data_IF_273114777793
#
_entry.id   IF_273114777793
#
_cell.length_a   1.000
_cell.length_b   1.000
_cell.length_c   1.000
_cell.angle_alpha   90.00
_cell.angle_beta   90.00
_cell.angle_gamma   90.00
#
_symmetry.space_group_name_H-M   'P 1'
#
loop_
_entity.id
_entity.type
_entity.pdbx_description
1 polymer ?
#
# COMPACT_ATOMS: atom_id res chain seq x y z
N UNK A 1 -16.58 -16.56 -35.60
CA UNK A 1 -15.91 -17.25 -34.35
C UNK A 1 -16.84 -16.36 -32.68
N UNK A 2 -16.95 -17.44 -31.85
CA UNK A 2 -17.88 -17.72 -30.79
C UNK A 2 -16.65 -17.25 -29.94
N UNK A 3 -17.36 -15.61 -29.68
CA UNK A 3 -16.73 -15.13 -27.82
C UNK A 3 -17.75 -15.28 -26.95
N UNK A 4 -17.07 -16.66 -26.47
CA UNK A 4 -17.35 -17.06 -25.26
C UNK A 4 -17.43 -15.93 -24.45
N UNK A 5 -18.52 -15.58 -23.00
CA UNK A 5 -18.44 -14.65 -22.18
C UNK A 5 -17.39 -14.86 -21.30
N UNK A 6 -16.69 -13.97 -20.79
CA UNK A 6 -15.73 -14.81 -19.85
C UNK A 6 -16.56 -14.89 -18.26
N UNK A 7 -16.57 -16.65 -17.96
CA UNK A 7 -17.75 -16.81 -16.99
C UNK A 7 -17.31 -16.30 -15.77
N UNK A 8 -18.16 -15.27 -14.77
CA UNK A 8 -17.94 -14.23 -13.93
C UNK A 8 -17.00 -15.57 -13.01
N UNK A 9 -15.72 -14.81 -12.49
CA UNK A 9 -15.27 -15.09 -11.32
C UNK A 9 -15.86 -15.47 -9.75
N UNK A 10 -15.71 -16.51 -8.91
CA UNK A 10 -16.31 -16.45 -7.82
C UNK A 10 -16.15 -15.54 -7.05
N UNK A 11 -17.35 -14.92 -6.16
CA UNK A 11 -16.88 -13.93 -4.81
C UNK A 11 -15.71 -15.07 -4.03
N UNK A 12 -15.34 -13.94 -3.51
CA UNK A 12 -13.98 -14.33 -2.65
C UNK A 12 -14.60 -14.11 -1.30
N UNK A 13 -14.19 -15.19 -0.61
CA UNK A 13 -14.81 -15.28 0.68
C UNK A 13 -14.28 -14.95 1.56
N UNK A 14 -15.18 -13.81 2.74
CA UNK A 14 -14.70 -13.20 3.81
C UNK A 14 -14.91 -11.71 3.38
N UNK A 15 -14.97 -11.29 2.00
CA UNK A 15 -14.93 -9.90 1.50
C UNK A 15 -16.43 -9.62 0.89
N UNK A 16 -16.70 -8.39 1.84
CA UNK A 16 -17.87 -7.86 1.73
C UNK A 16 -17.49 -6.64 1.31
N UNK A 17 -18.68 -5.72 0.52
CA UNK A 17 -18.73 -4.22 -0.06
C UNK A 17 -18.65 -3.31 1.22
N UNK A 18 -17.72 -2.37 0.78
CA UNK A 18 -18.03 -1.20 2.65
C UNK A 18 -17.13 -0.55 2.03
N UNK A 19 -17.28 1.45 2.60
CA UNK A 19 -16.72 2.25 2.47
C UNK A 19 -16.08 3.09 3.05
N UNK A 20 -14.71 3.51 3.31
CA UNK A 20 -14.02 3.46 4.27
C UNK A 20 -13.26 4.63 3.92
N UNK A 21 -12.40 5.77 4.90
CA UNK A 21 -11.89 7.01 4.61
C UNK A 21 -11.10 7.38 5.59
N UNK A 22 -9.97 8.05 5.45
CA UNK A 22 -9.18 8.61 6.65
C UNK A 22 -9.64 9.39 8.14
N UNK A 23 -10.96 9.72 7.72
CA UNK A 23 -11.84 10.35 9.35
C UNK A 23 -12.40 9.23 9.94
N UNK A 24 -12.38 8.23 9.24
CA UNK A 24 -13.59 7.09 10.00
C UNK A 24 -12.90 5.63 10.09
N UNK A 25 -11.78 5.66 9.52
CA UNK A 25 -10.96 4.24 9.65
C UNK A 25 -10.53 4.28 11.22
N UNK A 26 -10.43 2.83 11.53
CA UNK A 26 -9.68 2.75 12.53
C UNK A 26 -8.26 3.38 12.66
N UNK A 27 -7.83 4.11 13.30
CA UNK A 27 -6.34 5.10 13.27
C UNK A 27 -5.45 4.63 14.67
N UNK A 28 -4.29 4.31 14.43
CA UNK A 28 -3.56 4.20 15.17
C UNK A 28 -1.96 4.81 14.99
N UNK A 29 -1.68 4.71 16.17
CA UNK A 29 0.17 5.40 16.27
C UNK A 29 1.15 4.60 16.35
N UNK A 30 2.12 4.74 15.72
CA UNK A 30 3.17 3.78 15.96
C UNK A 30 4.50 4.40 15.06
N UNK A 31 5.85 4.40 16.12
CA UNK A 31 6.52 5.12 15.91
C UNK A 31 6.50 6.26 15.20
N UNK A 32 6.13 6.92 15.90
CA UNK A 32 5.59 8.44 15.82
C UNK A 32 4.95 8.96 14.03
N UNK A 33 4.39 7.55 13.58
CA UNK A 33 3.50 7.39 12.41
C UNK A 33 2.21 7.28 12.60
N UNK A 34 1.14 8.28 12.05
CA UNK A 34 -0.19 7.66 12.50
C UNK A 34 -0.63 6.63 10.65
N UNK A 35 -1.14 5.61 11.70
CA UNK A 35 -1.67 4.78 10.67
C UNK A 35 -3.18 5.23 10.22
N UNK A 36 -4.18 4.76 9.24
CA UNK A 36 -5.47 5.09 8.80
C UNK A 36 -5.41 3.74 8.33
N UNK A 37 -6.48 2.90 8.75
CA UNK A 37 -6.11 1.37 8.17
C UNK A 37 -7.75 1.28 7.77
N UNK A 38 -7.34 1.89 6.32
CA UNK A 38 -8.61 1.89 5.47
C UNK A 38 -9.16 0.60 4.58
N UNK A 39 -8.63 -1.23 4.89
CA UNK A 39 -8.90 -2.18 4.78
C UNK A 39 -7.73 -2.40 5.21
N UNK A 40 -8.31 -3.82 6.21
CA UNK A 40 -7.25 -5.29 6.15
C UNK A 40 -6.93 -6.50 6.02
N UNK A 41 -6.83 -6.88 5.86
CA UNK A 41 -6.76 -8.50 5.13
C UNK A 41 -7.94 -8.97 5.49
N UNK A 42 -8.46 -9.29 6.79
CA UNK A 42 -9.91 -9.37 6.97
C UNK A 42 -11.13 -9.07 6.08
N UNK A 43 -10.75 -8.00 5.96
CA UNK A 43 -12.31 -7.04 5.00
C UNK A 43 -11.84 -7.62 3.56
N UNK A 44 -10.26 -7.78 3.01
CA UNK A 44 -10.45 -7.98 1.66
C UNK A 44 -10.30 -9.23 1.33
N UNK A 45 -10.43 -10.41 2.18
CA UNK A 45 -10.26 -12.26 2.36
C UNK A 45 -8.45 -12.17 2.00
N UNK A 46 -7.51 -11.73 2.44
CA UNK A 46 -6.48 -11.97 2.41
C UNK A 46 -5.79 -10.83 1.24
N UNK A 47 -6.05 -10.58 0.69
CA UNK A 47 -5.28 -10.23 -1.03
C UNK A 47 -4.85 -8.95 -0.85
N UNK A 48 -4.89 -7.28 -0.08
CA UNK A 48 -4.45 -6.75 0.10
C UNK A 48 -4.75 -5.70 1.62
N UNK A 49 -3.91 -5.25 2.47
CA UNK A 49 -4.72 -4.06 3.31
C UNK A 49 -4.10 -2.70 2.23
N UNK A 50 -5.08 -1.55 2.72
CA UNK A 50 -5.15 -0.56 2.31
C UNK A 50 -4.97 0.75 3.82
N UNK A 51 -4.24 1.64 3.50
CA UNK A 51 -4.13 2.46 4.52
C UNK A 51 -3.23 3.96 4.29
N UNK A 52 -3.68 4.86 4.62
CA UNK A 52 -3.32 6.09 4.80
C UNK A 52 -2.32 6.39 5.68
N UNK A 53 -1.37 6.94 5.39
CA UNK A 53 -0.02 7.42 6.41
C UNK A 53 0.16 8.93 7.04
N UNK A 54 0.50 9.36 7.81
CA UNK A 54 0.88 10.69 8.17
C UNK A 54 2.57 10.10 8.82
N UNK A 55 3.36 10.91 7.76
CA UNK A 55 4.82 10.78 8.57
C UNK A 55 5.77 11.85 8.72
N UNK A 56 6.39 11.68 9.78
CA UNK A 56 7.24 13.18 10.29
C UNK A 56 8.49 12.90 9.43
N UNK A 57 8.78 14.30 9.41
CA UNK A 57 10.11 14.53 8.45
C UNK A 57 11.07 13.74 8.94
N UNK A 58 12.01 12.93 8.16
CA UNK A 58 13.32 12.22 8.44
C UNK A 58 12.71 10.64 8.99
N UNK A 59 11.68 10.41 9.10
CA UNK A 59 10.73 8.97 9.06
C UNK A 59 11.49 8.46 7.94
N UNK A 60 11.45 7.02 7.92
CA UNK A 60 11.43 5.93 7.10
C UNK A 60 11.62 4.57 7.30
N UNK A 61 11.56 3.29 6.97
CA UNK A 61 11.96 1.79 7.24
C UNK A 61 13.47 1.79 6.96
N UNK A 62 14.59 1.70 7.72
CA UNK A 62 15.61 0.82 6.33
C UNK A 62 15.76 -0.49 5.29
N UNK A 63 16.58 -0.33 4.77
CA UNK A 63 16.45 -1.38 3.67
C UNK A 63 16.17 -2.72 4.00
N UNK A 64 15.10 -3.32 3.01
CA UNK A 64 14.40 -4.51 3.74
C UNK A 64 13.90 -5.31 2.78
N UNK A 65 13.13 -5.64 2.21
CA UNK A 65 12.21 -6.60 1.13
C UNK A 65 11.18 -7.37 1.74
N UNK A 66 9.86 -7.53 1.45
CA UNK A 66 8.51 -8.43 1.68
C UNK A 66 8.91 -9.41 1.00
N UNK A 67 8.31 -10.62 1.43
CA UNK A 67 8.61 -12.18 0.40
C UNK A 67 7.30 -12.84 0.25
N UNK A 68 6.38 -11.64 1.00
CA UNK A 68 4.82 -12.56 0.85
C UNK A 68 3.76 -11.55 -0.01
N UNK A 69 4.26 -10.25 -0.21
CA UNK A 69 3.22 -9.31 -0.41
C UNK A 69 4.12 -8.58 -1.72
N UNK A 70 3.33 -7.67 -2.56
CA UNK A 70 4.27 -6.52 -3.45
C UNK A 70 3.77 -5.10 -2.56
N UNK A 71 4.42 -3.92 -2.62
CA UNK A 71 4.13 -3.08 -2.13
C UNK A 71 3.77 -1.65 -2.93
N UNK A 72 3.05 -1.06 -2.53
CA UNK A 72 2.31 0.65 -3.14
C UNK A 72 2.59 1.30 -2.58
N UNK A 73 3.10 2.24 -2.78
CA UNK A 73 2.87 3.47 -2.64
C UNK A 73 1.80 4.88 -3.66
N UNK A 74 1.01 5.56 -2.71
CA UNK A 74 0.56 6.79 -3.98
C UNK A 74 0.54 7.98 -3.01
N UNK A 75 1.51 8.84 -3.25
CA UNK A 75 1.62 10.17 -2.71
C UNK A 75 0.63 11.02 -2.97
N UNK A 76 -0.21 11.37 -1.75
CA UNK A 76 -1.24 11.92 -1.68
C UNK A 76 -0.58 13.58 -1.34
N UNK A 77 0.58 13.69 -0.66
CA UNK A 77 1.30 15.13 -0.28
C UNK A 77 2.51 14.58 0.02
N UNK A 78 3.26 15.18 -0.13
CA UNK A 78 4.25 15.94 -0.11
C UNK A 78 5.71 15.16 -0.82
N UNK A 79 6.95 14.71 -0.53
CA UNK A 79 7.50 13.80 -1.27
C UNK A 79 8.42 12.80 -0.55
N UNK A 80 9.13 11.81 -1.05
CA UNK A 80 9.81 10.74 -0.67
C UNK A 80 11.13 10.41 -1.15
N UNK A 81 12.70 10.22 -0.63
CA UNK A 81 13.98 9.73 -1.16
C UNK A 81 13.40 8.59 -1.48
N UNK A 82 13.29 7.36 -2.08
CA UNK A 82 12.65 5.76 -2.24
C UNK A 82 13.86 5.03 -2.91
N UNK A 83 14.54 4.37 -2.64
CA UNK A 83 15.79 2.96 -2.74
C UNK A 83 14.35 2.00 -3.31
N UNK A 84 14.73 1.64 -4.43
CA UNK A 84 14.32 0.56 -5.04
C UNK A 84 15.14 -0.18 -5.77
N UNK A 85 15.22 -1.52 -5.52
CA UNK A 85 16.51 -2.58 -6.21
C UNK A 85 18.00 -1.41 -5.88
N UNK A 86 18.30 -1.17 -6.93
CA UNK A 86 20.11 -0.74 -6.77
C UNK A 86 19.72 0.99 -7.39
N UNK A 87 18.39 1.03 -7.52
CA UNK A 87 18.15 3.11 -7.91
C UNK A 87 17.34 3.64 -6.75
N UNK A 88 17.99 5.15 -6.77
CA UNK A 88 17.71 5.99 -5.98
C UNK A 88 16.67 6.81 -6.69
N UNK A 89 15.10 7.06 -6.31
CA UNK A 89 14.70 8.06 -6.82
C UNK A 89 14.15 8.66 -6.04
N UNK A 90 13.08 9.89 -6.13
CA UNK A 90 12.53 10.98 -5.43
C UNK A 90 11.08 10.35 -6.17
N UNK A 91 9.60 10.34 -5.10
CA UNK A 91 8.54 10.36 -5.63
C UNK A 91 7.68 11.48 -4.51
N UNK A 92 6.65 12.26 -5.17
CA UNK A 92 6.05 13.87 -4.97
C UNK A 92 5.07 13.58 -5.05
N UNK A 93 4.28 13.74 -4.48
CA UNK A 93 2.47 14.46 -5.15
C UNK A 93 2.06 13.90 -6.43
N UNK A 94 1.11 12.73 -6.51
CA UNK A 94 0.69 12.34 -7.79
C UNK A 94 1.70 10.94 -8.24
N UNK A 95 2.46 10.95 -7.87
CA UNK A 95 3.56 9.52 -7.93
C UNK A 95 2.74 8.31 -7.31
N UNK A 96 2.78 7.05 -8.27
CA UNK A 96 2.35 5.79 -7.89
C UNK A 96 3.52 5.26 -7.98
N UNK A 97 4.14 4.44 -7.25
CA UNK A 97 5.07 3.40 -7.03
C UNK A 97 4.19 2.27 -7.05
N UNK A 98 4.98 0.90 -7.44
CA UNK A 98 4.95 -0.20 -7.26
C UNK A 98 6.45 -0.89 -6.84
N UNK A 99 6.21 -1.49 -5.48
CA UNK A 99 7.62 -2.05 -5.68
C UNK A 99 7.27 -4.22 -5.13
N UNK A 100 7.30 -4.72 -6.67
CA UNK A 100 7.46 -6.11 -6.36
C UNK A 100 7.90 -6.45 -5.52
N UNK A 101 7.48 -8.28 -4.96
CA UNK A 101 7.63 -8.93 -3.83
C UNK A 101 9.50 -8.94 -3.78
N UNK A 102 10.23 -9.82 -2.95
CA UNK A 102 11.60 -9.84 -3.09
C UNK A 102 12.51 -8.94 -3.58
N UNK A 103 11.99 -7.35 -3.89
CA UNK A 103 12.86 -6.53 -4.16
C UNK A 103 13.10 -5.73 -3.24
N UNK A 104 14.58 -5.36 -2.87
CA UNK A 104 15.08 -4.50 -1.95
C UNK A 104 14.13 -3.18 -1.51
N UNK A 105 13.93 -2.83 -0.67
CA UNK A 105 13.37 -1.29 -0.76
C UNK A 105 13.75 -0.31 0.06
N UNK A 106 13.80 0.75 0.52
CA UNK A 106 13.21 1.50 1.83
C UNK A 106 13.10 2.96 1.21
N UNK A 107 12.61 3.91 2.30
CA UNK A 107 12.30 5.05 1.82
C UNK A 107 12.75 6.39 2.97
N UNK A 108 13.12 7.25 2.68
CA UNK A 108 13.38 8.78 3.56
C UNK A 108 11.95 9.90 3.48
N UNK A 109 11.46 10.47 4.05
CA UNK A 109 10.66 11.67 3.96
C UNK A 109 11.32 12.32 4.13
#
# INVERSE_FOLDING_TARGET
MSTTAPTALPPIPGSVPFISNADTAPAYWMADVLWMVLADGNDTGGRFSLMEQLLPKGFGPGPHKHTWSDETFYMLDGEITLLVGDETRTARKGDFIMVPRDTRHAFRV
#
